data_IF_115208207777
#
_entry.id   IF_115208207777
#
_cell.length_a   1.000
_cell.length_b   1.000
_cell.length_c   1.000
_cell.angle_alpha   90.00
_cell.angle_beta   90.00
_cell.angle_gamma   90.00
#
_symmetry.space_group_name_H-M   'P 1'
#
loop_
_entity.id
_entity.type
_entity.pdbx_description
1 polymer ?
#
# COMPACT_ATOMS: atom_id res chain seq x y z
N UNK A 1 -35.35 6.53 4.51
CA UNK A 1 -34.45 6.34 3.88
C UNK A 1 -34.07 5.24 3.88
N UNK A 2 -33.69 4.38 2.45
CA UNK A 2 -32.90 3.03 2.37
C UNK A 2 -31.80 3.61 1.79
N UNK A 3 -30.39 3.04 2.81
CA UNK A 3 -29.16 3.44 2.10
C UNK A 3 -29.29 2.66 1.25
N UNK A 4 -29.48 2.97 0.19
CA UNK A 4 -29.41 2.47 -1.59
C UNK A 4 -28.33 1.74 -1.49
N UNK A 5 -28.15 0.28 -2.12
CA UNK A 5 -26.72 -0.35 -2.45
C UNK A 5 -25.71 0.66 -3.35
N UNK A 6 -26.20 1.43 -4.15
CA UNK A 6 -24.72 2.37 -4.89
C UNK A 6 -24.12 2.96 -3.62
N UNK A 7 -24.39 3.46 -2.08
CA UNK A 7 -23.36 4.17 -1.12
C UNK A 7 -22.42 2.81 -0.72
N UNK A 8 -22.45 2.15 -0.81
CA UNK A 8 -20.92 1.01 0.01
C UNK A 8 -20.22 0.87 -1.12
N UNK A 9 -20.76 0.91 -2.50
CA UNK A 9 -19.56 0.65 -3.56
C UNK A 9 -18.89 2.12 -3.61
N UNK A 10 -19.37 2.96 -3.72
CA UNK A 10 -19.03 4.34 -3.41
C UNK A 10 -17.97 4.71 -2.39
N UNK A 11 -18.74 4.60 -1.05
CA UNK A 11 -17.58 4.47 -0.12
C UNK A 11 -16.27 4.10 0.09
N UNK A 12 -17.03 2.35 -0.77
CA UNK A 12 -15.64 1.72 -0.89
C UNK A 12 -14.29 2.25 -1.72
N UNK A 13 -15.05 2.64 -2.98
CA UNK A 13 -14.27 3.17 -4.45
C UNK A 13 -13.80 4.49 -3.86
N UNK A 14 -14.09 5.22 -2.99
CA UNK A 14 -13.32 6.79 -2.11
C UNK A 14 -12.31 6.51 -1.32
N UNK A 15 -12.68 5.41 -0.67
CA UNK A 15 -11.45 5.06 0.40
C UNK A 15 -10.47 4.55 -0.36
N UNK A 16 -10.25 3.71 -1.25
CA UNK A 16 -9.46 2.77 -2.35
C UNK A 16 -8.56 4.35 -2.85
N UNK A 17 -9.61 5.28 -3.45
CA UNK A 17 -8.87 5.88 -4.11
C UNK A 17 -7.97 6.93 -2.90
N UNK A 18 -8.15 7.32 -1.55
CA UNK A 18 -7.81 7.73 -0.63
C UNK A 18 -6.64 7.07 -0.25
N UNK A 19 -6.90 5.66 0.03
CA UNK A 19 -5.28 5.52 0.70
C UNK A 19 -4.12 4.94 -1.01
N UNK A 20 -4.86 5.12 -2.10
CA UNK A 20 -3.92 5.68 -3.65
C UNK A 20 -3.24 6.75 -2.89
N UNK A 21 -4.12 7.64 -2.90
CA UNK A 21 -3.48 9.63 -2.83
C UNK A 21 -2.63 9.54 -1.40
N UNK A 22 -3.14 9.26 -0.31
CA UNK A 22 -2.50 9.21 0.96
C UNK A 22 -1.06 8.17 1.17
N UNK A 23 -1.33 7.30 0.74
CA UNK A 23 -0.13 6.11 1.55
C UNK A 23 0.71 5.65 0.05
N UNK A 24 -0.15 4.83 -1.40
CA UNK A 24 0.54 4.53 -2.12
C UNK A 24 1.12 5.24 -3.15
N UNK A 25 0.91 6.09 -3.49
CA UNK A 25 0.95 7.28 -4.79
C UNK A 25 2.99 8.16 -3.33
N UNK A 26 2.83 8.18 -2.47
CA UNK A 26 3.70 9.00 -1.55
C UNK A 26 4.68 7.67 -1.38
N UNK A 27 4.26 6.03 -1.38
CA UNK A 27 5.39 5.18 -1.05
C UNK A 27 6.11 5.08 -2.32
N UNK A 28 5.39 4.83 -3.39
CA UNK A 28 6.33 5.27 -4.72
C UNK A 28 6.96 5.97 -4.90
N UNK A 29 6.65 7.80 -4.94
CA UNK A 29 7.57 8.62 -5.14
C UNK A 29 9.03 8.31 -4.22
N UNK A 30 8.79 8.13 -2.44
CA UNK A 30 9.50 7.44 -1.87
C UNK A 30 10.81 6.81 -2.18
N UNK A 31 10.25 5.54 -2.71
CA UNK A 31 10.97 4.31 -3.16
C UNK A 31 11.74 4.86 -4.33
N UNK A 32 11.58 5.94 -5.46
CA UNK A 32 12.02 6.84 -6.34
C UNK A 32 13.54 7.45 -6.22
N UNK A 33 12.52 8.39 -5.34
CA UNK A 33 13.88 9.19 -4.25
C UNK A 33 15.06 8.47 -3.59
N UNK A 34 14.89 6.94 -3.05
CA UNK A 34 15.78 6.19 -2.62
C UNK A 34 16.18 5.42 -3.62
N UNK A 35 16.10 5.45 -4.81
CA UNK A 35 16.80 4.89 -5.80
C UNK A 35 17.80 5.81 -6.75
N UNK A 36 17.26 7.20 -6.40
CA UNK A 36 17.99 8.03 -7.25
C UNK A 36 19.06 8.63 -6.55
N UNK A 37 19.34 8.82 -4.42
CA UNK A 37 19.95 9.21 -4.28
C UNK A 37 20.59 8.26 -3.63
N UNK A 38 20.68 7.05 -3.24
CA UNK A 38 20.95 5.53 -3.52
C UNK A 38 22.04 6.30 -1.32
N UNK A 39 21.47 6.32 -0.83
CA UNK A 39 21.46 7.07 0.33
C UNK A 39 20.89 5.91 1.48
N UNK A 40 21.91 5.62 2.75
CA UNK A 40 20.97 4.95 3.73
C UNK A 40 19.64 5.55 4.19
N UNK A 41 19.99 7.40 4.75
CA UNK A 41 18.70 7.88 4.89
C UNK A 41 17.81 7.71 3.95
N UNK A 42 17.88 8.03 2.38
CA UNK A 42 16.37 8.33 1.67
C UNK A 42 16.09 6.68 1.89
N UNK A 43 16.76 5.51 2.06
CA UNK A 43 16.42 4.22 2.02
C UNK A 43 15.57 4.15 3.24
N UNK A 44 16.01 4.38 4.62
CA UNK A 44 15.36 3.94 6.01
C UNK A 44 13.92 5.01 5.93
N UNK A 45 13.82 6.06 5.10
CA UNK A 45 12.49 6.99 5.13
C UNK A 45 11.79 6.51 4.07
N UNK A 46 11.75 5.70 2.77
CA UNK A 46 11.34 5.00 2.55
C UNK A 46 10.21 3.54 2.53
N UNK A 47 11.49 3.16 3.74
CA UNK A 47 11.16 1.73 4.42
C UNK A 47 9.73 2.44 5.66
N UNK A 48 10.32 3.17 6.73
CA UNK A 48 9.22 3.53 7.48
C UNK A 48 8.09 3.99 6.97
N UNK A 49 8.02 4.82 5.90
CA UNK A 49 6.77 5.14 5.34
C UNK A 49 6.10 3.97 4.62
N UNK A 50 6.77 2.99 4.04
CA UNK A 50 5.98 1.62 3.20
C UNK A 50 5.97 0.76 4.77
N UNK A 51 6.09 0.77 5.42
CA UNK A 51 5.68 -0.56 6.90
C UNK A 51 4.57 0.91 7.31
N UNK A 52 4.41 1.88 7.36
CA UNK A 52 2.98 2.64 7.91
C UNK A 52 2.05 2.28 6.84
N UNK A 53 2.55 2.80 5.58
CA UNK A 53 1.37 2.15 4.26
C UNK A 53 0.94 0.89 4.17
N UNK A 54 1.89 -0.38 4.73
CA UNK A 54 1.16 -1.52 4.72
C UNK A 54 0.49 -1.53 6.04
N UNK A 55 0.54 -1.39 7.42
CA UNK A 55 -0.28 -0.83 8.30
C UNK A 55 -1.89 -0.30 8.19
N UNK A 56 -1.51 0.72 7.56
CA UNK A 56 -2.64 1.46 7.46
C UNK A 56 -3.69 0.36 5.98
N UNK A 57 -2.67 -0.17 5.67
CA UNK A 57 -4.32 -1.26 4.48
C UNK A 57 -4.32 -2.43 5.45
N UNK A 58 -3.72 -3.10 6.55
CA UNK A 58 -4.28 -3.95 7.12
C UNK A 58 -5.61 -3.68 7.84
N UNK A 59 -5.51 -2.02 8.75
CA UNK A 59 -6.50 -1.82 8.99
C UNK A 59 -7.73 -1.65 8.60
N UNK A 60 -7.46 -1.04 7.14
CA UNK A 60 -8.18 -0.58 6.38
C UNK A 60 -8.87 -1.91 5.89
N UNK A 61 -8.34 -3.23 5.48
CA UNK A 61 -8.89 -4.36 4.67
C UNK A 61 -10.12 -4.70 5.96
N UNK A 62 -9.67 -4.54 7.45
CA UNK A 62 -10.31 -5.01 8.16
C UNK A 62 -11.80 -4.15 8.90
N UNK A 63 -11.48 -3.06 7.95
CA UNK A 63 -12.86 -2.23 8.21
C UNK A 63 -13.71 -2.24 7.21
N UNK A 64 -13.07 -2.59 5.72
CA UNK A 64 -13.70 -3.22 4.56
C UNK A 64 -14.78 -4.28 4.82
N UNK A 65 -13.81 -5.24 5.38
CA UNK A 65 -14.52 -6.57 6.17
C UNK A 65 -15.80 -6.67 6.74
N UNK A 66 -15.49 -5.61 7.74
CA UNK A 66 -16.87 -4.98 8.66
C UNK A 66 -17.92 -4.49 8.01
N UNK A 67 -17.65 -3.46 7.10
CA UNK A 67 -18.49 -2.83 6.38
C UNK A 67 -19.17 -3.63 5.48
N UNK A 68 -18.61 -4.31 4.77
CA UNK A 68 -19.17 -5.84 4.18
C UNK A 68 -20.11 -6.47 4.75
N UNK A 69 -20.16 -7.29 5.77
CA UNK A 69 -20.17 -8.04 6.93
C UNK A 69 -21.80 -7.46 7.51
N UNK A 70 -21.96 -5.86 7.89
CA UNK A 70 -22.97 -5.43 8.48
C UNK A 70 -24.02 -4.88 7.50
N UNK A 71 -23.49 -4.75 5.87
CA UNK A 71 -24.45 -4.80 4.68
C UNK A 71 -24.35 -6.09 3.83
N UNK A 72 -24.21 -6.80 4.20
CA UNK A 72 -24.22 -8.35 3.91
C UNK A 72 -25.46 -8.31 2.71
N UNK A 73 -26.87 -8.22 2.94
CA UNK A 73 -28.22 -8.28 2.64
C UNK A 73 -27.82 -7.51 1.10
N UNK A 74 -26.85 -6.10 1.19
CA UNK A 74 -27.24 -5.23 0.37
C UNK A 74 -26.16 -5.11 -0.93
N UNK A 75 -24.91 -5.66 -0.47
CA UNK A 75 -23.40 -6.02 -0.70
C UNK A 75 -23.74 -7.60 -1.57
N UNK A 76 -23.79 -7.47 -2.78
CA UNK A 76 -23.84 -8.33 -4.08
C UNK A 76 -22.37 -9.09 -4.18
N UNK A 77 -22.62 -9.91 -4.89
CA UNK A 77 -21.51 -11.29 -4.94
C UNK A 77 -20.21 -10.36 -5.39
N UNK A 78 -20.55 -10.29 -6.58
CA UNK A 78 -19.31 -9.25 -7.80
C UNK A 78 -19.22 -8.06 -7.03
N UNK A 79 -19.47 -7.56 -5.90
CA UNK A 79 -19.25 -6.11 -5.55
C UNK A 79 -18.64 -7.06 -4.97
N UNK A 80 -18.40 -7.58 -4.07
CA UNK A 80 -17.49 -8.02 -3.00
C UNK A 80 -16.41 -8.57 -3.70
N UNK A 81 -16.07 -9.45 -4.73
CA UNK A 81 -15.48 -9.84 -5.28
C UNK A 81 -14.27 -8.79 -6.15
N UNK A 82 -15.31 -7.67 -6.34
CA UNK A 82 -14.16 -6.62 -7.13
C UNK A 82 -13.79 -6.24 -6.01
N UNK A 83 -14.29 -5.74 -4.91
CA UNK A 83 -13.28 -4.93 -3.46
C UNK A 83 -12.36 -5.75 -2.88
N UNK A 84 -12.10 -7.26 -3.19
CA UNK A 84 -11.41 -8.14 -2.97
C UNK A 84 -9.91 -8.03 -3.84
N UNK A 85 -10.42 -7.82 -4.94
CA UNK A 85 -9.45 -7.79 -5.97
C UNK A 85 -8.19 -6.60 -6.03
N UNK A 86 -9.07 -5.21 -5.66
CA UNK A 86 -8.72 -4.07 -5.48
C UNK A 86 -7.62 -3.81 -3.81
N UNK A 87 -8.07 -4.68 -3.14
CA UNK A 87 -7.17 -5.18 -1.76
C UNK A 87 -6.62 -5.72 -2.09
N UNK A 88 -6.58 -6.93 -3.01
CA UNK A 88 -5.08 -7.65 -3.19
C UNK A 88 -4.21 -6.82 -4.08
N UNK A 89 -4.64 -6.46 -5.27
CA UNK A 89 -3.65 -5.48 -5.84
C UNK A 89 -2.72 -4.55 -5.19
N UNK A 90 -3.12 -3.38 -4.50
CA UNK A 90 -2.61 -2.96 -3.29
C UNK A 90 -1.69 -3.62 -2.24
N UNK A 91 -2.30 -4.34 -2.04
CA UNK A 91 -1.51 -5.20 -1.14
C UNK A 91 -0.16 -6.33 -1.55
N UNK A 92 -0.60 -6.46 -3.21
CA UNK A 92 0.51 -7.04 -3.38
C UNK A 92 1.54 -5.70 -4.69
N UNK A 93 1.15 -4.77 -4.86
CA UNK A 93 2.12 -3.90 -5.21
C UNK A 93 3.08 -3.12 -3.74
N UNK A 94 2.82 -2.97 -2.66
CA UNK A 94 3.47 -2.79 -1.22
C UNK A 94 4.42 -3.65 -0.89
N UNK A 95 4.05 -5.07 -1.60
CA UNK A 95 5.15 -6.43 -1.19
C UNK A 95 6.00 -6.49 -2.27
N UNK A 96 6.01 -6.06 -3.78
CA UNK A 96 6.97 -5.57 -4.30
C UNK A 96 7.50 -4.55 -4.24
N UNK A 97 7.05 -3.17 -3.77
CA UNK A 97 7.77 -1.87 -3.28
C UNK A 97 8.87 -2.46 -2.12
N UNK A 98 8.18 -2.95 -0.70
CA UNK A 98 9.60 -3.66 0.00
C UNK A 98 10.67 -4.65 -0.39
N UNK A 99 9.85 -5.81 -1.48
CA UNK A 99 11.28 -6.36 -2.03
C UNK A 99 12.45 -5.32 -2.92
N UNK A 100 12.08 -3.99 -3.77
CA UNK A 100 12.66 -3.16 -4.12
C UNK A 100 13.51 -2.29 -3.08
N UNK A 101 13.24 -1.96 -1.93
CA UNK A 101 13.92 -1.71 -0.99
C UNK A 101 14.53 -2.23 -0.50
N UNK A 102 14.36 -3.71 -0.42
CA UNK A 102 15.43 -4.71 0.02
C UNK A 102 16.81 -5.10 -0.82
N UNK A 103 15.87 -4.71 -2.05
CA UNK A 103 17.23 -4.78 -3.43
C UNK A 103 18.66 -3.42 -3.34
N UNK A 104 17.81 -2.91 -2.92
CA UNK A 104 18.29 -1.16 -2.74
C UNK A 104 19.08 -1.59 -1.71
N UNK A 105 18.54 -1.76 -0.41
CA UNK A 105 19.48 -2.04 0.69
C UNK A 105 20.84 -2.54 0.00
N UNK A 106 20.54 -3.96 -0.27
CA UNK A 106 22.12 -4.61 -0.38
C UNK A 106 22.81 -3.75 -1.79
N UNK A 107 22.47 -3.59 -2.62
CA UNK A 107 23.31 -2.50 -3.47
C UNK A 107 23.63 -1.03 -2.76
N UNK A 108 23.65 -0.62 -1.70
CA UNK A 108 23.97 0.55 -1.30
C UNK A 108 25.10 -0.42 0.19
N UNK A 109 24.49 -1.45 0.71
CA UNK A 109 25.71 -2.34 1.32
C UNK A 109 26.94 -2.56 0.81
N UNK A 110 26.99 -3.03 -0.44
CA UNK A 110 27.83 -3.22 -1.44
C UNK A 110 28.52 -2.29 -1.65
N UNK A 111 28.18 -1.43 -1.33
CA UNK A 111 29.06 0.20 -2.05
C UNK A 111 29.91 0.79 -1.08
N UNK A 112 29.46 0.15 0.39
CA UNK A 112 29.95 0.67 1.55
C UNK A 112 31.02 -0.02 1.68
N UNK A 113 30.77 -1.22 1.59
CA UNK A 113 31.96 -2.35 1.95
C UNK A 113 33.06 -1.97 1.11
N UNK A 114 32.73 -1.77 -0.34
CA UNK A 114 34.10 -1.58 -1.62
C UNK A 114 34.70 -0.66 -0.85
N UNK A 115 33.90 0.80 -0.61
CA UNK A 115 34.79 1.88 -0.27
C UNK A 115 35.60 1.61 0.99
N UNK A 116 35.43 0.82 1.87
CA UNK A 116 36.69 0.82 3.32
C UNK A 116 37.73 -0.01 3.18
N UNK A 117 37.79 -0.52 1.69
CA UNK A 117 38.95 -1.06 1.14
C UNK A 117 39.87 -0.67 0.17
N UNK A 118 39.56 0.50 -0.32
CA UNK A 118 40.20 1.37 -1.28
C UNK A 118 40.90 3.11 -0.47
#
# INVERSE_FOLDING_TARGET
>A
MTLNTMDTVNIVNTLINSFHDIWHLPALQLVNKAWRERTPSALLEAIQYTEQAITALEHWSAAVEHLVQMNGDTVTVDQAWRIANDLEELACSLQYITAELAELAGAIAEKYAVSEFE
#
